data_IF_906888119594
#
_entry.id   IF_906888119594
#
_cell.length_a   1.000
_cell.length_b   1.000
_cell.length_c   1.000
_cell.angle_alpha   90.00
_cell.angle_beta   90.00
_cell.angle_gamma   90.00
#
_symmetry.space_group_name_H-M   'P 1'
#
loop_
_entity.id
_entity.type
_entity.pdbx_description
1 polymer ?
#
# COMPACT_ATOMS: atom_id res chain seq x y z
N UNK A 1 -0.45 4.04 6.94
CA UNK A 1 0.50 3.51 6.78
C UNK A 1 0.20 2.89 4.89
N UNK A 2 0.78 2.70 3.92
CA UNK A 2 0.97 2.13 2.73
C UNK A 2 1.27 0.80 2.72
N UNK A 3 0.28 -0.12 1.77
CA UNK A 3 0.73 -1.68 1.81
C UNK A 3 0.35 -2.15 0.85
N UNK A 4 1.70 -2.13 0.08
CA UNK A 4 2.36 -2.16 -1.28
C UNK A 4 3.09 -3.80 -1.34
N UNK A 5 2.13 -4.53 -2.64
CA UNK A 5 2.58 -5.71 -2.74
C UNK A 5 3.27 -5.60 -4.10
N UNK A 6 4.24 -6.77 -3.79
CA UNK A 6 4.38 -7.42 -5.21
C UNK A 6 4.53 -8.20 -5.73
N UNK A 7 4.31 -8.59 -6.92
CA UNK A 7 4.08 -10.11 -7.37
C UNK A 7 4.76 -10.13 -8.10
N UNK A 8 5.36 -11.71 -8.74
CA UNK A 8 6.33 -12.11 -9.79
C UNK A 8 6.68 -13.39 -9.73
N UNK A 9 7.24 -13.78 -10.02
CA UNK A 9 8.35 -15.06 -10.60
C UNK A 9 9.53 -15.43 -9.69
N UNK A 10 9.93 -16.54 -9.05
CA UNK A 10 11.23 -16.47 -8.65
C UNK A 10 11.86 -17.64 -9.70
N UNK A 11 12.70 -17.48 -10.65
CA UNK A 11 13.65 -18.74 -11.50
C UNK A 11 15.07 -18.55 -11.24
N UNK A 12 15.93 -17.55 -10.57
CA UNK A 12 17.06 -18.11 -9.78
C UNK A 12 17.12 -17.54 -8.83
N UNK A 13 18.97 -18.05 -8.20
CA UNK A 13 18.89 -17.45 -6.95
C UNK A 13 20.25 -16.41 -7.47
N UNK A 14 20.73 -15.67 -6.12
CA UNK A 14 21.47 -14.37 -6.32
C UNK A 14 22.68 -14.91 -6.45
N UNK A 15 23.63 -14.87 -7.29
CA UNK A 15 24.93 -14.69 -7.10
C UNK A 15 25.97 -14.36 -6.29
N UNK A 16 25.26 -13.19 -5.20
CA UNK A 16 25.67 -12.71 -4.21
C UNK A 16 25.59 -13.21 -2.84
N UNK A 17 24.59 -13.82 -3.00
CA UNK A 17 23.89 -14.46 -1.47
C UNK A 17 23.14 -15.46 -1.74
N UNK A 18 23.07 -16.69 -0.52
CA UNK A 18 21.93 -17.56 -0.97
C UNK A 18 19.91 -17.21 -0.53
N UNK A 19 20.19 -16.47 -1.22
CA UNK A 19 18.47 -15.93 -1.38
C UNK A 19 18.30 -15.58 -2.75
N UNK A 20 17.21 -16.16 -2.58
CA UNK A 20 15.90 -15.77 -3.98
C UNK A 20 15.81 -14.31 -4.90
N UNK A 21 15.90 -14.54 -6.05
CA UNK A 21 15.32 -12.77 -6.95
C UNK A 21 13.97 -13.45 -7.53
N UNK A 22 13.58 -12.54 -7.38
CA UNK A 22 12.70 -12.27 -7.77
C UNK A 22 11.74 -11.35 -8.93
N UNK A 23 11.57 -11.73 -10.03
CA UNK A 23 11.24 -10.59 -11.16
C UNK A 23 9.72 -10.59 -11.16
N UNK A 24 9.93 -9.25 -10.68
CA UNK A 24 8.68 -8.40 -10.34
C UNK A 24 7.77 -8.18 -11.37
N UNK A 25 6.61 -8.97 -11.72
CA UNK A 25 5.66 -7.79 -13.06
C UNK A 25 4.39 -7.34 -12.71
N UNK A 26 3.93 -7.20 -11.24
CA UNK A 26 3.04 -6.42 -10.75
C UNK A 26 3.16 -5.87 -9.48
N UNK A 27 2.65 -4.43 -9.03
CA UNK A 27 3.19 -3.95 -7.87
C UNK A 27 1.52 -3.19 -8.29
N UNK A 28 0.72 -3.82 -6.67
CA UNK A 28 -0.56 -3.48 -5.96
C UNK A 28 -0.27 -2.50 -4.68
N UNK A 29 -0.73 -1.00 -4.60
CA UNK A 29 -0.80 -0.42 -3.31
C UNK A 29 -2.04 -0.56 -2.81
N UNK A 30 -2.10 -0.61 -1.67
CA UNK A 30 -3.52 -0.55 -0.58
C UNK A 30 -3.45 0.26 0.05
N UNK A 31 -4.37 0.78 1.11
CA UNK A 31 -4.27 1.63 2.41
C UNK A 31 -3.83 0.52 3.55
N UNK A 32 -3.27 0.54 4.41
CA UNK A 32 -3.06 -0.01 5.25
C UNK A 32 -3.76 0.52 6.74
N UNK A 33 -3.46 -0.60 7.64
CA UNK A 33 -3.97 0.02 8.98
C UNK A 33 -5.20 0.57 9.34
N UNK A 34 -5.18 1.14 9.93
CA UNK A 34 -6.03 2.45 10.03
C UNK A 34 -7.18 2.62 8.99
N UNK A 35 -6.35 3.72 7.82
CA UNK A 35 -6.50 3.47 6.17
C UNK A 35 -7.33 2.44 5.70
N UNK A 36 -6.98 1.21 6.02
CA UNK A 36 -7.70 0.18 5.47
C UNK A 36 -8.86 0.18 6.41
N UNK A 37 -9.17 -0.15 7.95
CA UNK A 37 -10.30 -0.07 8.25
C UNK A 37 -11.76 0.88 8.42
N UNK A 38 -10.76 2.19 7.99
CA UNK A 38 -11.57 3.17 7.48
C UNK A 38 -12.26 3.14 5.78
N UNK A 39 -11.64 2.28 5.04
CA UNK A 39 -11.97 2.12 3.87
C UNK A 39 -13.07 1.08 3.67
N UNK A 40 -12.66 -0.16 4.22
CA UNK A 40 -13.66 -1.06 5.17
C UNK A 40 -15.54 -0.29 5.21
N UNK A 41 -14.70 0.44 6.27
CA UNK A 41 -16.58 1.28 6.86
C UNK A 41 -17.27 1.90 5.80
N UNK A 42 -16.47 2.42 4.97
CA UNK A 42 -17.17 3.70 3.84
C UNK A 42 -17.38 2.53 2.81
N UNK A 43 -17.05 1.72 2.19
CA UNK A 43 -17.09 0.16 1.34
C UNK A 43 -18.39 0.00 1.73
N UNK A 44 -18.95 -0.34 3.32
CA UNK A 44 -20.39 -0.22 3.39
C UNK A 44 -21.17 0.91 3.65
N UNK A 45 -20.90 2.00 3.07
CA UNK A 45 -21.83 3.22 3.00
C UNK A 45 -22.15 4.14 4.34
N UNK A 46 -20.99 3.68 5.01
CA UNK A 46 -20.83 4.53 6.70
C UNK A 46 -20.06 6.15 5.88
N UNK A 47 -20.57 7.08 6.78
CA UNK A 47 -19.81 8.42 6.60
C UNK A 47 -18.12 7.83 7.38
N UNK A 48 -17.40 8.11 7.27
CA UNK A 48 -15.98 7.69 7.90
C UNK A 48 -15.34 8.85 7.70
N UNK A 49 -14.69 9.63 8.84
CA UNK A 49 -13.96 10.49 8.95
C UNK A 49 -12.40 9.92 9.31
N UNK A 50 -11.40 9.56 8.47
CA UNK A 50 -9.74 9.25 8.73
C UNK A 50 -9.13 10.50 8.99
N UNK A 51 -8.69 10.52 10.35
CA UNK A 51 -7.69 11.58 10.90
C UNK A 51 -6.36 11.16 11.51
N UNK A 52 -5.12 11.25 10.73
CA UNK A 52 -3.87 10.99 10.70
C UNK A 52 -3.46 12.04 10.64
N UNK A 53 -1.67 11.51 10.62
CA UNK A 53 -0.43 11.86 10.45
C UNK A 53 0.14 11.50 8.61
N UNK A 54 0.71 11.75 7.63
CA UNK A 54 1.20 11.09 6.72
C UNK A 54 2.71 12.10 6.30
N UNK A 55 3.78 11.44 5.90
CA UNK A 55 4.90 11.76 5.28
C UNK A 55 4.71 12.95 4.14
N UNK A 56 6.22 13.18 4.01
CA UNK A 56 5.91 13.94 2.50
C UNK A 56 6.94 12.97 1.84
N UNK A 57 6.24 12.32 1.00
CA UNK A 57 6.72 11.17 0.46
C UNK A 57 6.03 10.29 -0.64
N UNK A 58 6.23 9.35 -1.59
CA UNK A 58 5.93 8.77 -2.44
C UNK A 58 4.63 8.16 -2.06
N UNK A 59 4.77 7.39 -1.12
CA UNK A 59 3.84 6.84 -0.63
C UNK A 59 2.63 7.42 -0.06
N UNK A 60 3.13 8.45 0.52
CA UNK A 60 2.07 9.41 1.03
C UNK A 60 1.18 10.10 0.15
N UNK A 61 1.53 10.18 -1.32
CA UNK A 61 1.25 10.70 -2.52
C UNK A 61 0.49 9.25 -3.18
N UNK A 62 0.56 8.28 -2.91
CA UNK A 62 -0.52 6.87 -3.46
C UNK A 62 -1.09 6.73 -2.28
N UNK A 63 -1.26 7.22 -1.12
CA UNK A 63 -2.41 6.73 -0.45
C UNK A 63 -3.45 7.53 -0.50
N UNK A 64 -3.02 9.31 -0.78
CA UNK A 64 -4.34 10.69 -1.27
C UNK A 64 -4.82 9.54 -2.39
N UNK A 65 -4.23 8.96 -3.47
CA UNK A 65 -5.08 9.08 -4.56
C UNK A 65 -6.19 7.96 -4.63
N UNK A 66 -5.98 7.39 -3.34
CA UNK A 66 -7.34 5.78 -2.98
C UNK A 66 -8.27 6.05 -2.43
N UNK A 67 -9.06 7.87 -2.52
CA UNK A 67 -10.21 7.55 -1.69
C UNK A 67 -10.25 8.62 -0.35
N UNK A 68 -8.98 9.46 -0.13
CA UNK A 68 -9.05 9.70 1.06
C UNK A 68 -8.23 11.48 0.77
N UNK A 69 -9.76 12.14 0.61
CA UNK A 69 -8.54 13.63 0.18
C UNK A 69 -8.82 14.49 1.60
N UNK A 70 -9.15 14.08 2.78
CA UNK A 70 -9.56 14.98 3.67
C UNK A 70 -7.81 14.48 4.92
N UNK A 71 -7.31 13.05 4.66
CA UNK A 71 -6.03 13.20 5.11
C UNK A 71 -5.05 14.04 4.97
N UNK A 72 -4.84 14.56 6.10
CA UNK A 72 -3.54 15.48 5.92
C UNK A 72 -2.37 15.15 6.71
#
# INVERSE_FOLDING_TARGET
MLDRYWKGSVNRISPEAPVPIIDINLCEDKPGGAANVAKNLSDFGMEVTLVGIIGKDEAADDLKKGKFPHLT
#
